data_IF_370944953146
#
_entry.id   IF_370944953146
#
_cell.length_a   1.000
_cell.length_b   1.000
_cell.length_c   1.000
_cell.angle_alpha   90.00
_cell.angle_beta   90.00
_cell.angle_gamma   90.00
#
_symmetry.space_group_name_H-M   'P 1'
#
loop_
_entity.id
_entity.type
_entity.pdbx_description
1 polymer ?
#
# COMPACT_ATOMS: atom_id res chain seq x y z
N UNK A 1 -7.48 -10.31 -18.35
CA UNK A 1 -8.72 -9.51 -19.20
C UNK A 1 -7.87 -8.56 -20.33
N UNK A 2 -8.08 -9.20 -21.39
CA UNK A 2 -7.90 -8.31 -22.71
C UNK A 2 -8.14 -6.98 -22.57
N UNK A 3 -7.36 -6.01 -22.42
CA UNK A 3 -8.00 -4.23 -22.81
C UNK A 3 -7.48 -3.71 -23.99
N UNK A 4 -6.59 -4.37 -24.96
CA UNK A 4 -6.62 -3.90 -25.99
C UNK A 4 -7.77 -3.15 -26.78
N UNK A 5 -8.62 -3.73 -27.12
CA UNK A 5 -9.91 -3.35 -27.74
C UNK A 5 -10.77 -2.13 -26.92
N UNK A 6 -10.74 -1.43 -25.46
CA UNK A 6 -11.09 -0.86 -24.67
C UNK A 6 -9.89 0.73 -25.54
N UNK A 7 -8.85 0.28 -26.23
CA UNK A 7 -7.65 1.76 -26.01
C UNK A 7 -8.21 2.64 -27.28
N UNK A 8 -8.29 3.92 -27.18
CA UNK A 8 -8.38 5.12 -27.70
C UNK A 8 -7.40 4.49 -28.80
N UNK A 9 -7.67 5.29 -29.56
CA UNK A 9 -6.68 4.70 -31.04
C UNK A 9 -5.21 5.65 -30.90
N UNK A 10 -5.37 6.52 -30.44
CA UNK A 10 -3.88 7.40 -29.64
C UNK A 10 -3.29 6.67 -28.53
N UNK A 11 -3.86 5.88 -27.72
CA UNK A 11 -3.20 4.92 -26.73
C UNK A 11 -2.53 3.94 -27.20
N UNK A 12 -1.32 3.78 -26.01
CA UNK A 12 -0.39 3.01 -26.33
C UNK A 12 -0.13 2.47 -24.71
N UNK A 13 0.01 1.08 -25.15
CA UNK A 13 0.36 -0.08 -23.74
C UNK A 13 1.74 0.75 -23.40
N UNK A 14 1.87 1.44 -22.39
CA UNK A 14 3.52 1.61 -21.67
C UNK A 14 3.59 0.45 -21.11
N UNK A 15 2.90 -0.28 -20.05
CA UNK A 15 3.85 -0.96 -19.21
C UNK A 15 1.79 -1.81 -18.37
N UNK A 16 2.45 -3.20 -18.30
CA UNK A 16 1.70 -4.35 -17.95
C UNK A 16 1.90 -4.96 -16.60
N UNK A 17 1.29 -4.84 -15.22
CA UNK A 17 1.70 -5.86 -14.20
C UNK A 17 -0.09 -6.36 -13.63
N UNK A 18 1.07 -7.69 -13.41
CA UNK A 18 0.30 -9.07 -13.29
C UNK A 18 0.05 -9.42 -11.58
N UNK A 19 -0.90 -9.96 -11.31
CA UNK A 19 -0.74 -10.65 -9.88
C UNK A 19 -0.61 -9.30 -8.94
N UNK A 20 -0.92 -8.28 -9.05
CA UNK A 20 -1.42 -7.31 -8.09
C UNK A 20 -2.43 -7.13 -7.09
N UNK A 21 -2.28 -6.80 -5.66
CA UNK A 21 -3.87 -6.78 -4.91
C UNK A 21 -4.30 -5.07 -5.41
N UNK A 22 -5.22 -5.76 -5.65
CA UNK A 22 -6.54 -4.46 -5.58
C UNK A 22 -7.78 -4.32 -4.75
N UNK A 23 -7.93 -3.79 -4.12
CA UNK A 23 -9.36 -3.69 -3.25
C UNK A 23 -9.18 -4.58 -2.16
N UNK A 24 -8.22 -5.05 -1.65
CA UNK A 24 -7.98 -6.50 -1.02
C UNK A 24 -7.88 -7.59 -1.49
N UNK A 25 -8.33 -7.97 -2.84
CA UNK A 25 -7.87 -9.08 -3.84
C UNK A 25 -7.26 -9.28 -4.43
N UNK A 26 -6.50 -10.40 -4.21
CA UNK A 26 -5.01 -11.04 -5.13
C UNK A 26 -5.90 -11.15 -6.67
N UNK A 27 -4.85 -11.68 -7.41
CA UNK A 27 -4.86 -11.63 -9.00
C UNK A 27 -5.51 -10.41 -9.55
N UNK A 28 -5.59 -9.16 -9.20
CA UNK A 28 -5.44 -7.84 -9.96
C UNK A 28 -4.31 -7.94 -11.07
N UNK A 29 -4.66 -7.33 -11.39
CA UNK A 29 -3.89 -6.46 -13.23
C UNK A 29 -3.88 -4.88 -13.22
N UNK A 30 -2.47 -4.30 -13.47
CA UNK A 30 -2.33 -3.15 -13.71
C UNK A 30 -2.23 -2.41 -14.75
N UNK A 31 -2.67 -2.01 -15.59
CA UNK A 31 -2.05 -1.38 -16.80
C UNK A 31 -2.00 0.00 -16.97
N UNK A 32 -0.61 0.49 -17.30
CA UNK A 32 -0.56 1.90 -17.38
C UNK A 32 -0.24 2.12 -18.79
N UNK A 33 -1.14 3.20 -19.59
CA UNK A 33 -1.10 3.94 -20.95
C UNK A 33 -0.46 5.09 -20.82
N UNK A 34 -0.30 5.41 -22.10
CA UNK A 34 0.23 7.32 -21.96
C UNK A 34 -1.08 8.23 -21.56
N UNK A 35 -2.37 7.68 -21.39
CA UNK A 35 -3.51 8.69 -21.33
C UNK A 35 -3.87 8.32 -20.12
N UNK A 36 -3.85 6.95 -19.77
CA UNK A 36 -4.80 6.20 -18.54
C UNK A 36 -4.06 5.16 -18.03
N UNK A 37 -4.74 4.63 -16.42
CA UNK A 37 -3.91 3.93 -15.67
C UNK A 37 -5.43 2.98 -15.62
N UNK A 38 -5.10 2.00 -16.02
CA UNK A 38 -6.18 1.05 -15.66
C UNK A 38 -5.96 0.08 -14.61
N UNK A 39 -6.91 -0.34 -13.55
CA UNK A 39 -6.72 -0.91 -12.37
C UNK A 39 -8.14 -2.10 -12.16
N UNK A 40 -7.48 -3.25 -12.08
CA UNK A 40 -9.11 -4.35 -11.61
C UNK A 40 -8.72 -5.33 -11.42
N UNK A 41 -9.47 -6.13 -11.36
CA UNK A 41 -9.52 -7.70 -10.75
C UNK A 41 -10.78 -8.50 -12.12
N UNK A 42 -10.65 -9.59 -11.90
CA UNK A 42 -11.50 -10.51 -12.98
C UNK A 42 -13.30 -10.14 -12.62
N UNK A 43 -13.55 -9.13 -11.61
CA UNK A 43 -14.73 -8.27 -11.61
C UNK A 43 -15.06 -7.26 -11.75
N UNK A 44 -14.01 -6.05 -11.77
CA UNK A 44 -14.55 -4.62 -11.46
C UNK A 44 -12.74 -4.04 -12.60
N UNK A 45 -13.42 -3.57 -13.20
CA UNK A 45 -11.90 -2.42 -14.00
C UNK A 45 -12.11 -0.82 -13.74
N UNK A 46 -10.95 -0.31 -13.20
CA UNK A 46 -11.05 1.04 -12.74
C UNK A 46 -10.22 1.68 -13.84
N UNK A 47 -10.78 2.73 -14.69
CA UNK A 47 -9.60 3.28 -15.87
C UNK A 47 -10.07 4.76 -15.03
N UNK A 48 -8.78 5.10 -15.13
CA UNK A 48 -8.68 6.76 -14.30
C UNK A 48 -7.49 7.44 -15.08
N UNK A 49 -8.34 8.76 -16.07
CA UNK A 49 -7.40 9.27 -16.50
C UNK A 49 -6.12 10.14 -15.74
N UNK A 50 -4.78 10.12 -16.45
CA UNK A 50 -3.61 10.48 -16.12
C UNK A 50 -3.81 11.95 -15.58
N UNK A 51 -4.24 12.50 -16.33
CA UNK A 51 -4.94 14.21 -16.18
C UNK A 51 -5.35 14.42 -14.45
N UNK A 52 -6.28 13.26 -14.24
CA UNK A 52 -6.91 13.25 -12.36
C UNK A 52 -5.91 12.69 -11.75
N UNK A 53 -4.89 13.08 -12.29
CA UNK A 53 -4.08 11.90 -10.90
C UNK A 53 -2.95 13.21 -10.30
N UNK A 54 -3.11 13.80 -9.89
CA UNK A 54 -2.16 15.30 -8.93
C UNK A 54 -0.77 14.63 -8.36
N UNK A 55 -0.87 13.31 -8.15
CA UNK A 55 0.05 13.15 -6.92
C UNK A 55 -0.10 11.19 -6.87
N UNK A 56 1.06 10.54 -7.12
CA UNK A 56 0.82 8.98 -6.65
C UNK A 56 2.44 9.12 -5.40
N UNK A 57 1.97 8.68 -4.52
CA UNK A 57 2.95 8.37 -3.75
C UNK A 57 3.06 6.64 -3.32
N UNK A 58 4.14 6.58 -2.91
CA UNK A 58 4.68 4.84 -2.77
C UNK A 58 4.03 4.61 -1.25
N UNK A 59 3.08 3.88 -1.33
CA UNK A 59 2.64 3.21 0.25
C UNK A 59 3.47 2.82 0.66
N UNK A 60 3.44 3.22 2.23
CA UNK A 60 4.22 2.60 3.33
C UNK A 60 4.86 0.75 2.96
N UNK A 61 5.60 0.65 2.73
CA UNK A 61 6.01 -1.09 2.20
C UNK A 61 7.06 -1.26 3.87
N UNK A 62 6.55 -1.94 4.58
CA UNK A 62 7.32 -2.26 6.21
C UNK A 62 8.56 -3.09 5.57
N UNK A 63 9.99 -2.72 5.46
CA UNK A 63 11.16 -3.65 5.32
C UNK A 63 10.88 -4.97 6.41
N UNK A 64 9.99 -4.96 7.68
CA UNK A 64 10.21 -6.65 8.17
C UNK A 64 8.52 -6.86 7.97
N UNK A 65 8.44 -8.55 8.52
CA UNK A 65 7.06 -8.86 8.04
C UNK A 65 6.44 -8.23 9.42
N UNK A 66 4.72 -8.48 9.28
CA UNK A 66 4.02 -8.08 10.24
C UNK A 66 4.54 -8.86 11.69
N UNK A 67 4.50 -9.62 12.07
CA UNK A 67 5.55 -10.27 13.28
C UNK A 67 6.41 -9.92 13.34
N UNK A 68 7.54 -9.40 13.06
CA UNK A 68 9.21 -9.01 13.38
C UNK A 68 8.55 -7.49 13.68
N UNK A 69 7.54 -6.87 13.48
CA UNK A 69 7.22 -5.77 13.64
C UNK A 69 7.06 -5.81 15.13
N UNK A 70 5.60 -6.65 15.64
CA UNK A 70 4.94 -6.72 16.26
C UNK A 70 6.03 -6.82 17.54
N UNK A 71 7.62 -7.69 17.17
CA UNK A 71 8.60 -7.76 17.89
C UNK A 71 9.28 -6.42 18.28
N UNK A 72 9.99 -6.33 17.38
CA UNK A 72 10.79 -4.65 17.03
C UNK A 72 10.47 -3.60 17.86
N UNK A 73 8.97 -3.03 16.89
CA UNK A 73 8.21 -1.99 18.03
C UNK A 73 8.54 -1.77 19.38
N UNK A 74 7.62 -2.74 20.07
CA UNK A 74 7.78 -2.91 21.78
C UNK A 74 9.44 -2.96 22.20
N UNK A 75 10.23 -3.59 21.76
CA UNK A 75 11.27 -3.55 22.00
C UNK A 75 12.16 -2.34 21.87
N UNK A 76 11.77 -1.29 20.71
CA UNK A 76 12.42 0.02 20.22
C UNK A 76 11.92 1.06 20.91
N UNK A 77 10.32 0.79 21.29
CA UNK A 77 9.98 1.84 22.53
C UNK A 77 11.00 1.56 24.03
N UNK A 78 10.76 0.49 24.66
CA UNK A 78 11.36 -0.06 25.77
C UNK A 78 12.73 0.38 25.53
N UNK A 79 13.36 0.85 24.20
CA UNK A 79 14.73 0.81 24.70
C UNK A 79 15.23 2.46 24.40
N UNK A 80 14.44 3.27 23.41
CA UNK A 80 14.18 4.14 23.58
C UNK A 80 13.85 4.97 25.11
N UNK A 81 12.93 4.61 26.08
CA UNK A 81 13.11 5.10 27.18
C UNK A 81 14.08 4.74 27.88
N UNK A 82 14.51 3.42 27.71
CA UNK A 82 15.93 3.24 28.38
C UNK A 82 17.07 4.06 28.16
N UNK A 83 17.05 4.34 26.75
CA UNK A 83 18.49 5.35 26.70
C UNK A 83 18.42 6.97 26.91
N UNK A 84 16.89 7.30 26.36
CA UNK A 84 16.36 8.80 27.15
C UNK A 84 15.98 9.44 27.75
N UNK A 85 15.90 8.51 28.74
CA UNK A 85 15.18 8.26 30.00
C UNK A 85 13.93 9.61 29.80
N UNK A 86 13.15 8.80 28.90
CA UNK A 86 11.85 9.77 28.65
C UNK A 86 10.83 8.99 29.64
N UNK A 87 10.13 9.79 30.19
CA UNK A 87 8.38 9.85 31.24
C UNK A 87 7.26 9.18 30.11
N UNK A 88 8.00 7.84 29.25
CA UNK A 88 7.17 7.13 28.53
C UNK A 88 6.23 6.00 29.65
N UNK A 89 4.82 6.64 29.96
CA UNK A 89 4.16 5.97 30.98
C UNK A 89 3.74 4.52 30.43
N UNK A 90 3.56 3.03 31.15
CA UNK A 90 3.12 1.84 30.71
C UNK A 90 1.96 2.01 30.11
N UNK A 91 1.02 3.06 30.49
CA UNK A 91 -0.27 3.31 29.61
C UNK A 91 0.15 4.04 28.31
N UNK A 92 0.96 4.53 27.87
CA UNK A 92 1.27 4.70 26.75
C UNK A 92 1.75 4.07 25.78
N UNK A 93 2.67 2.85 26.47
CA UNK A 93 2.89 2.01 25.53
C UNK A 93 1.77 0.56 24.91
N UNK A 94 0.75 0.74 26.03
CA UNK A 94 -0.57 -0.14 25.86
C UNK A 94 -1.30 0.47 24.53
N UNK A 95 -1.06 1.67 24.84
CA UNK A 95 -2.08 2.30 23.74
C UNK A 95 -1.14 2.18 22.32
N UNK A 96 -0.14 2.63 22.19
CA UNK A 96 0.81 2.15 20.87
C UNK A 96 0.52 1.09 20.44
N UNK A 97 0.80 -0.14 21.36
CA UNK A 97 0.40 -1.99 21.07
C UNK A 97 -0.92 -1.79 20.90
N UNK A 98 -2.19 -1.45 21.29
CA UNK A 98 -3.30 -1.35 20.84
C UNK A 98 -3.88 -0.50 19.59
N UNK A 99 -3.04 0.53 19.13
CA UNK A 99 -3.18 0.99 18.07
C UNK A 99 -2.60 0.49 16.46
N UNK A 100 -1.23 -0.62 16.86
CA UNK A 100 -0.83 -0.88 15.82
C UNK A 100 -1.44 -2.08 15.97
N UNK A 101 -2.42 -2.86 16.51
CA UNK A 101 -3.62 -4.45 16.44
C UNK A 101 -4.50 -3.78 15.33
N UNK A 102 -5.13 -2.50 15.46
CA UNK A 102 -6.10 -2.41 14.88
C UNK A 102 -5.74 -1.32 13.13
N UNK A 103 -4.44 -1.62 13.18
CA UNK A 103 -3.93 -0.90 11.41
C UNK A 103 -3.44 -1.79 11.29
N UNK A 104 -3.00 -3.07 11.52
CA UNK A 104 -2.59 -4.38 10.37
C UNK A 104 -4.27 -5.09 9.99
#
# INVERSE_FOLDING_TARGET
MDLTEKFLPSEKLLKKYENITVDNKRNGSLFLTNLRVFVGNQFNLWDIPCENIDYLERGFVPRFSAWWQLLFIPLSLIFVRAVFHLHITDEDLEKAIDAFKHVQ
#
